data_IF_518996412703
#
_entry.id   IF_518996412703
#
_cell.length_a   1.000
_cell.length_b   1.000
_cell.length_c   1.000
_cell.angle_alpha   90.00
_cell.angle_beta   90.00
_cell.angle_gamma   90.00
#
_symmetry.space_group_name_H-M   'P 1'
#
loop_
_entity.id
_entity.type
_entity.pdbx_description
1 polymer ?
#
# COMPACT_ATOMS: atom_id res chain seq x y z
N UNK A 1 -42.88 -33.69 27.07
CA UNK A 1 -42.84 -33.75 26.01
C UNK A 1 -42.20 -32.56 25.19
N UNK A 2 -40.90 -31.44 25.02
CA UNK A 2 -39.88 -32.55 24.77
C UNK A 2 -39.55 -32.20 23.22
N UNK A 3 -39.21 -31.61 22.65
CA UNK A 3 -38.43 -31.58 21.24
C UNK A 3 -37.80 -29.97 21.16
N UNK A 4 -36.38 -30.19 21.56
CA UNK A 4 -35.55 -28.91 21.38
C UNK A 4 -35.40 -28.62 20.08
N UNK A 5 -35.38 -27.23 19.61
CA UNK A 5 -35.11 -26.78 18.40
C UNK A 5 -33.23 -26.10 18.41
N UNK A 6 -32.52 -27.34 18.08
CA UNK A 6 -31.31 -27.11 17.50
C UNK A 6 -30.80 -25.32 17.75
N UNK A 7 -29.49 -25.23 17.84
CA UNK A 7 -28.83 -23.88 17.49
C UNK A 7 -28.72 -23.92 15.88
N UNK A 8 -28.86 -23.81 15.12
CA UNK A 8 -28.31 -23.68 13.65
C UNK A 8 -27.37 -22.03 13.73
N UNK A 9 -26.46 -22.12 14.34
CA UNK A 9 -25.30 -21.07 14.58
C UNK A 9 -24.57 -21.21 13.55
N UNK A 10 -24.57 -20.87 12.54
CA UNK A 10 -23.81 -20.07 11.08
C UNK A 10 -23.76 -19.08 11.69
N UNK A 11 -22.62 -18.49 11.86
CA UNK A 11 -21.76 -16.97 11.90
C UNK A 11 -23.20 -15.75 11.29
N UNK A 12 -23.84 -15.21 12.21
CA UNK A 12 -24.82 -13.87 11.66
C UNK A 12 -24.25 -13.08 11.03
N UNK A 13 -24.19 -13.26 9.57
CA UNK A 13 -23.63 -12.12 8.62
C UNK A 13 -24.13 -10.94 9.36
N UNK A 14 -23.30 -10.17 9.77
CA UNK A 14 -23.95 -8.95 10.14
C UNK A 14 -24.07 -7.97 8.88
N UNK A 15 -25.51 -8.05 8.76
CA UNK A 15 -26.02 -7.00 7.42
C UNK A 15 -26.33 -5.62 7.60
N UNK A 16 -26.73 -4.36 7.13
CA UNK A 16 -26.91 -3.18 7.42
C UNK A 16 -28.34 -3.36 6.86
N UNK A 17 -29.76 -2.80 6.90
CA UNK A 17 -30.49 -2.41 6.13
C UNK A 17 -30.49 -1.40 4.92
N UNK A 18 -30.49 -1.88 3.77
CA UNK A 18 -30.66 -0.59 2.73
C UNK A 18 -31.40 0.77 2.74
N UNK A 19 -32.24 0.24 3.71
CA UNK A 19 -33.08 1.35 3.29
C UNK A 19 -32.77 2.75 4.87
N UNK A 20 -31.57 2.66 5.49
CA UNK A 20 -30.82 3.28 6.79
C UNK A 20 -30.70 4.49 5.59
N UNK A 21 -30.89 5.91 6.03
CA UNK A 21 -30.85 7.26 5.78
C UNK A 21 -29.15 7.66 6.30
N UNK A 22 -29.19 8.94 5.90
CA UNK A 22 -27.45 9.64 5.75
C UNK A 22 -27.52 9.81 7.44
N UNK A 23 -28.86 10.15 7.97
CA UNK A 23 -28.61 10.41 9.53
C UNK A 23 -29.15 9.32 10.31
N UNK A 24 -29.38 8.36 9.43
CA UNK A 24 -29.77 7.20 10.74
C UNK A 24 -28.40 6.16 11.10
N UNK A 25 -27.43 6.64 9.49
CA UNK A 25 -25.91 5.60 9.20
C UNK A 25 -24.99 7.01 10.47
N UNK A 26 -24.95 7.98 10.56
CA UNK A 26 -24.56 8.79 11.44
C UNK A 26 -24.33 8.41 12.92
N UNK A 27 -25.78 8.72 12.85
CA UNK A 27 -26.18 8.26 14.44
C UNK A 27 -25.60 6.98 15.13
N UNK A 28 -25.89 5.74 14.30
CA UNK A 28 -25.37 4.73 14.42
C UNK A 28 -23.92 4.21 14.62
N UNK A 29 -22.49 5.29 13.62
CA UNK A 29 -21.90 4.98 13.48
C UNK A 29 -21.27 5.69 14.68
N UNK A 30 -21.54 6.52 15.86
CA UNK A 30 -21.24 7.12 16.81
C UNK A 30 -21.19 5.84 18.21
N UNK A 31 -22.07 5.03 17.97
CA UNK A 31 -22.05 4.13 19.14
C UNK A 31 -21.89 2.39 18.76
N UNK A 32 -21.81 2.21 17.28
CA UNK A 32 -21.35 1.00 16.26
C UNK A 32 -19.56 0.67 16.95
N UNK A 33 -19.81 -0.73 17.07
CA UNK A 33 -18.39 -1.29 16.87
C UNK A 33 -17.23 -1.56 15.68
N UNK A 34 -16.39 -1.52 15.54
CA UNK A 34 -15.76 -1.55 14.17
C UNK A 34 -16.11 -2.65 13.56
N UNK A 35 -16.55 -3.77 13.28
CA UNK A 35 -17.43 -4.20 12.48
C UNK A 35 -18.72 -3.64 11.48
N UNK A 36 -19.56 -3.03 12.49
CA UNK A 36 -20.30 -2.46 12.02
C UNK A 36 -19.94 -0.96 11.44
N UNK A 37 -18.83 -0.36 11.64
CA UNK A 37 -18.47 0.89 11.05
C UNK A 37 -17.92 0.49 9.80
N UNK A 38 -17.81 -0.55 9.58
CA UNK A 38 -17.22 -1.39 8.56
C UNK A 38 -18.13 -1.17 7.55
N UNK A 39 -19.19 -1.43 7.72
CA UNK A 39 -20.56 -1.81 7.44
C UNK A 39 -21.03 -0.08 6.81
N UNK A 40 -20.97 0.50 7.45
CA UNK A 40 -21.65 1.87 7.41
C UNK A 40 -20.33 2.49 6.38
N UNK A 41 -19.37 2.19 6.48
CA UNK A 41 -18.47 2.99 5.74
C UNK A 41 -18.66 2.41 3.79
N UNK A 42 -19.40 1.06 3.42
CA UNK A 42 -19.53 0.60 2.17
C UNK A 42 -20.93 0.84 1.94
N UNK A 43 -21.45 1.33 3.22
CA UNK A 43 -23.38 1.83 2.64
C UNK A 43 -23.63 2.59 1.32
N UNK A 44 -23.90 2.11 0.71
CA UNK A 44 -24.45 3.18 -0.54
C UNK A 44 -24.65 5.06 0.00
N UNK A 45 -25.80 4.92 1.35
CA UNK A 45 -26.40 6.48 1.86
C UNK A 45 -25.31 6.66 2.73
N UNK A 46 -24.08 6.37 2.91
CA UNK A 46 -23.11 6.95 3.92
C UNK A 46 -22.96 8.39 3.42
N UNK A 47 -23.04 9.38 4.18
CA UNK A 47 -22.53 11.24 3.79
C UNK A 47 -20.98 10.91 3.83
N UNK A 48 -20.66 11.94 2.93
CA UNK A 48 -19.33 12.27 2.54
C UNK A 48 -18.20 12.70 3.73
N UNK A 49 -19.33 13.24 4.60
CA UNK A 49 -18.45 13.74 6.38
C UNK A 49 -18.00 12.42 6.81
N UNK A 50 -18.96 11.55 7.16
CA UNK A 50 -18.61 10.08 7.75
C UNK A 50 -17.61 9.22 6.77
N UNK A 51 -17.68 9.32 5.75
CA UNK A 51 -16.69 8.91 4.82
C UNK A 51 -15.01 9.07 4.97
N UNK A 52 -15.16 10.38 5.17
CA UNK A 52 -13.87 11.18 5.59
C UNK A 52 -13.43 10.92 7.01
N UNK A 53 -14.67 10.71 8.00
CA UNK A 53 -14.11 9.88 9.05
C UNK A 53 -13.61 8.83 9.45
N UNK A 54 -14.17 7.76 8.77
CA UNK A 54 -14.38 6.38 8.55
C UNK A 54 -12.71 5.70 7.99
N UNK A 55 -12.74 6.66 6.98
CA UNK A 55 -11.66 6.65 6.25
C UNK A 55 -9.93 5.90 6.72
N UNK A 56 -10.12 6.45 8.15
CA UNK A 56 -8.61 6.52 9.25
C UNK A 56 -8.81 4.79 9.61
N UNK A 57 -9.68 4.49 9.75
CA UNK A 57 -10.09 3.29 10.35
C UNK A 57 -10.50 2.14 9.07
N UNK A 58 -11.17 2.18 8.26
CA UNK A 58 -11.90 1.68 7.07
C UNK A 58 -11.64 2.28 6.20
N UNK A 59 -10.16 2.10 5.45
CA UNK A 59 -10.28 2.78 3.98
C UNK A 59 -10.57 2.12 3.08
N UNK A 60 -10.17 0.26 3.30
CA UNK A 60 -10.57 -0.58 2.02
C UNK A 60 -12.21 -0.03 1.47
N UNK A 61 -13.11 0.08 2.83
CA UNK A 61 -14.86 -0.22 2.35
C UNK A 61 -15.61 1.39 2.14
N UNK A 62 -14.44 2.41 2.70
CA UNK A 62 -14.58 4.31 2.46
C UNK A 62 -14.27 4.20 0.87
N UNK A 63 -13.28 3.33 0.45
CA UNK A 63 -12.70 3.22 -0.96
C UNK A 63 -14.02 2.37 -2.21
N UNK A 64 -14.27 1.51 -1.14
CA UNK A 64 -14.83 0.53 -2.23
C UNK A 64 -16.73 0.87 -1.89
N UNK A 65 -16.81 1.97 -1.24
CA UNK A 65 -18.21 2.22 -1.29
C UNK A 65 -18.54 3.03 -2.56
N UNK A 66 -20.14 2.51 -2.99
CA UNK A 66 -20.37 2.52 -4.03
C UNK A 66 -21.29 3.40 -4.60
N UNK A 67 -21.59 4.62 -3.67
CA UNK A 67 -21.68 5.70 -4.19
C UNK A 67 -20.86 6.72 -4.00
N UNK A 68 -19.27 6.39 -3.87
CA UNK A 68 -18.26 7.45 -3.78
C UNK A 68 -17.74 7.96 -5.39
N UNK A 69 -18.10 7.20 -6.44
CA UNK A 69 -18.13 7.94 -7.30
C UNK A 69 -18.61 8.78 -8.16
N UNK A 70 -19.99 8.65 -7.54
CA UNK A 70 -21.21 10.03 -7.42
C UNK A 70 -20.76 10.88 -6.31
N UNK A 71 -20.42 10.67 -5.40
CA UNK A 71 -20.48 11.83 -4.42
C UNK A 71 -18.98 12.35 -4.62
N UNK A 72 -17.97 12.21 -5.22
CA UNK A 72 -16.77 13.16 -6.28
C UNK A 72 -17.07 13.61 -7.04
N UNK A 73 -18.44 13.32 -7.91
CA UNK A 73 -19.10 14.19 -9.30
C UNK A 73 -19.31 15.83 -8.21
N UNK A 74 -20.32 15.32 -7.27
CA UNK A 74 -20.29 16.52 -6.21
C UNK A 74 -19.15 17.42 -5.60
N UNK A 75 -18.43 16.77 -5.00
CA UNK A 75 -17.73 16.93 -4.33
C UNK A 75 -15.92 16.85 -4.61
N UNK A 76 -15.17 16.88 -5.51
CA UNK A 76 -14.07 16.85 -6.22
C UNK A 76 -13.08 16.17 -5.60
N UNK A 77 -12.82 17.27 -4.24
CA UNK A 77 -11.66 17.00 -3.36
C UNK A 77 -12.14 16.16 -1.66
N UNK A 78 -13.16 15.27 -2.00
CA UNK A 78 -13.95 14.08 -1.30
C UNK A 78 -12.93 13.59 -1.23
N UNK A 79 -11.98 13.00 0.26
CA UNK A 79 -11.00 12.13 0.64
C UNK A 79 -9.55 12.76 0.11
N UNK A 80 -9.61 14.08 -0.18
CA UNK A 80 -8.32 14.57 -0.47
C UNK A 80 -7.85 15.24 0.67
N UNK A 81 -8.74 16.39 1.48
CA UNK A 81 -8.74 17.36 2.17
C UNK A 81 -8.47 16.44 3.30
N UNK A 82 -8.63 15.40 3.57
CA UNK A 82 -8.27 14.25 5.01
C UNK A 82 -7.33 14.78 5.30
N UNK A 83 -6.74 14.50 6.69
CA UNK A 83 -5.63 14.41 7.29
C UNK A 83 -4.63 13.54 6.40
N UNK A 84 -3.64 14.15 6.55
CA UNK A 84 -1.84 13.70 5.47
C UNK A 84 -2.11 11.96 6.31
N UNK A 85 -2.04 11.79 7.45
CA UNK A 85 -2.16 9.81 7.81
C UNK A 85 -3.22 9.57 7.42
N UNK A 86 -4.30 9.63 6.83
CA UNK A 86 -5.63 8.99 6.60
C UNK A 86 -5.39 9.09 4.93
N UNK A 87 -4.93 10.03 4.29
CA UNK A 87 -4.72 10.16 3.02
C UNK A 87 -3.29 8.72 2.46
N UNK A 88 -2.63 9.14 3.38
CA UNK A 88 -1.95 7.71 3.09
C UNK A 88 -1.82 6.59 3.35
N UNK A 89 -3.15 6.16 3.80
CA UNK A 89 -3.84 4.81 4.67
C UNK A 89 -4.61 4.71 3.14
N UNK A 90 -5.51 5.98 2.35
CA UNK A 90 -6.06 5.70 1.59
C UNK A 90 -4.84 5.06 0.13
N UNK A 91 -4.28 5.50 0.35
CA UNK A 91 -2.87 5.66 -0.55
C UNK A 91 -2.08 4.06 -1.07
N UNK A 92 -2.42 3.57 0.14
CA UNK A 92 -1.60 2.25 0.47
C UNK A 92 -2.35 0.99 0.29
N UNK A 93 -3.93 1.63 0.00
CA UNK A 93 -4.87 0.27 -0.31
C UNK A 93 -4.06 -0.19 -2.16
N UNK A 94 -4.50 -1.12 -2.19
CA UNK A 94 -4.23 -2.39 -3.32
C UNK A 94 -5.36 -1.79 -4.60
N UNK A 95 -6.59 -1.53 -3.65
CA UNK A 95 -7.36 -0.98 -4.94
C UNK A 95 -7.58 0.42 -4.69
N UNK A 96 -6.45 0.92 -4.81
CA UNK A 96 -6.43 2.65 -4.63
C UNK A 96 -6.75 3.27 -6.11
N UNK A 97 -8.36 4.11 -5.96
CA UNK A 97 -8.47 3.89 -7.38
C UNK A 97 -7.59 5.19 -8.42
N UNK A 98 -7.39 5.19 -9.63
CA UNK A 98 -6.71 5.89 -10.48
C UNK A 98 -6.78 7.38 -10.57
N UNK A 99 -7.81 7.65 -9.76
CA UNK A 99 -7.73 9.06 -9.39
C UNK A 99 -7.01 9.88 -8.38
N UNK A 100 -6.85 8.98 -7.31
CA UNK A 100 -6.13 8.95 -6.19
C UNK A 100 -5.05 9.33 -6.30
N UNK A 101 -4.40 8.17 -6.88
CA UNK A 101 -2.91 7.46 -7.88
C UNK A 101 -2.89 8.91 -8.30
N UNK A 102 -3.07 9.38 -9.55
CA UNK A 102 -3.24 10.64 -9.67
C UNK A 102 -2.85 11.82 -9.62
N UNK A 103 -3.63 11.96 -8.07
CA UNK A 103 -3.21 13.43 -7.21
C UNK A 103 -2.20 13.04 -6.86
N UNK A 104 -2.08 12.06 -6.41
CA UNK A 104 -0.40 11.78 -5.26
C UNK A 104 0.43 12.30 -5.93
N UNK A 105 0.60 11.72 -8.22
CA UNK A 105 1.68 11.79 -8.08
C UNK A 105 1.63 13.24 -8.49
N UNK A 106 1.26 13.94 -8.84
CA UNK A 106 1.43 15.61 -9.12
C UNK A 106 1.48 16.54 -7.78
N UNK A 107 1.21 15.88 -6.47
CA UNK A 107 1.07 16.29 -5.09
C UNK A 107 2.20 17.07 -5.12
N UNK A 108 2.28 18.34 -4.20
CA UNK A 108 3.59 19.01 -4.13
C UNK A 108 4.14 18.52 -2.72
N UNK A 109 4.01 17.44 -2.01
CA UNK A 109 4.38 16.63 -0.75
C UNK A 109 4.68 15.63 -1.26
N UNK A 110 6.40 15.14 -0.81
CA UNK A 110 6.81 14.39 -1.13
C UNK A 110 6.61 12.87 -0.62
N UNK A 111 5.58 13.25 0.71
CA UNK A 111 5.47 11.89 1.41
C UNK A 111 4.22 10.92 0.60
N UNK A 112 3.50 12.39 0.01
CA UNK A 112 2.33 11.76 -0.76
C UNK A 112 2.86 11.17 -1.88
N UNK A 113 3.86 11.72 -2.61
CA UNK A 113 4.89 11.07 -3.93
C UNK A 113 5.18 9.96 -3.14
N UNK A 114 6.21 10.02 -2.50
CA UNK A 114 6.60 8.51 -1.80
C UNK A 114 5.75 7.26 -1.63
N UNK A 115 4.73 7.48 -1.30
CA UNK A 115 3.59 7.01 -0.88
C UNK A 115 2.63 6.32 -2.50
N UNK A 116 2.61 7.31 -3.62
CA UNK A 116 2.45 6.45 -4.28
C UNK A 116 3.33 5.74 -5.21
N UNK A 117 4.51 6.46 -5.11
CA UNK A 117 5.79 4.78 -5.80
C UNK A 117 5.73 4.08 -4.98
N UNK A 118 5.67 3.79 -3.60
CA UNK A 118 5.16 2.52 -3.41
C UNK A 118 4.06 1.81 -3.73
N UNK A 119 2.88 1.92 -4.67
CA UNK A 119 2.14 1.60 -4.90
C UNK A 119 2.11 0.90 -6.28
N UNK A 120 1.95 -0.76 -5.62
CA UNK A 120 1.56 -1.58 -6.93
C UNK A 120 1.13 -1.81 -8.48
N UNK A 121 -0.03 -0.52 -8.79
CA UNK A 121 -0.64 -0.43 -10.16
C UNK A 121 0.31 1.00 -10.84
N UNK A 122 1.33 1.34 -10.38
CA UNK A 122 1.97 2.10 -11.09
C UNK A 122 2.31 1.52 -12.64
N UNK A 123 2.36 2.08 -13.55
CA UNK A 123 2.96 1.59 -14.46
C UNK A 123 4.13 2.10 -15.15
N UNK A 124 5.32 1.36 -15.95
CA UNK A 124 6.30 1.54 -16.30
C UNK A 124 7.10 3.08 -16.44
N UNK A 125 6.37 3.81 -17.40
CA UNK A 125 6.82 5.40 -17.22
C UNK A 125 6.34 5.81 -16.08
N UNK A 126 5.40 5.93 -15.17
CA UNK A 126 5.30 6.05 -14.21
C UNK A 126 7.03 6.17 -12.98
N UNK A 127 7.20 4.77 -13.08
CA UNK A 127 8.29 3.80 -12.40
C UNK A 127 9.42 4.85 -12.73
N UNK A 128 9.99 4.97 -14.13
CA UNK A 128 10.47 5.80 -14.68
C UNK A 128 10.65 7.14 -14.02
N UNK A 129 9.47 7.87 -13.82
CA UNK A 129 9.48 9.20 -13.88
C UNK A 129 9.89 9.27 -12.40
N UNK A 130 9.23 8.29 -11.59
CA UNK A 130 9.64 8.61 -10.11
C UNK A 130 11.23 7.98 -9.71
N UNK A 131 11.78 6.93 -10.60
CA UNK A 131 13.33 7.23 -10.70
C UNK A 131 14.05 7.99 -10.23
N UNK A 132 13.49 8.51 -11.39
CA UNK A 132 14.53 9.81 -11.17
C UNK A 132 13.99 11.22 -10.37
N UNK A 133 13.35 11.27 -9.26
CA UNK A 133 12.61 12.48 -9.19
C UNK A 133 13.60 12.80 -8.13
N UNK A 134 13.70 14.34 -7.89
CA UNK A 134 14.92 14.61 -6.98
C UNK A 134 14.84 14.56 -5.51
N UNK A 135 13.85 13.98 -4.74
CA UNK A 135 13.60 13.72 -3.78
C UNK A 135 13.90 12.40 -3.71
N UNK A 136 14.99 11.92 -2.88
CA UNK A 136 15.71 10.68 -2.47
C UNK A 136 14.65 9.56 -1.94
N UNK A 137 13.76 10.42 -0.95
CA UNK A 137 12.75 9.62 -0.24
C UNK A 137 11.93 8.99 -1.24
N UNK A 138 11.67 9.90 -2.43
CA UNK A 138 10.86 8.80 -3.73
C UNK A 138 11.46 8.05 -4.47
N UNK A 139 12.99 7.75 -4.97
CA UNK A 139 13.55 7.47 -5.44
C UNK A 139 14.18 6.00 -4.36
N UNK A 140 14.11 6.16 -3.65
CA UNK A 140 13.88 4.66 -2.66
C UNK A 140 12.93 4.29 -2.31
N UNK A 141 11.43 4.65 -2.49
CA UNK A 141 10.25 3.74 -2.70
C UNK A 141 10.08 3.17 -3.94
N UNK A 142 10.91 3.52 -5.12
CA UNK A 142 10.84 3.09 -6.50
C UNK A 142 12.06 1.72 -6.37
N UNK A 143 13.21 2.26 -5.72
CA UNK A 143 14.36 0.98 -5.60
C UNK A 143 14.14 -0.06 -4.95
N UNK A 144 13.00 -0.04 -3.68
CA UNK A 144 12.40 -0.87 -2.81
C UNK A 144 11.34 -1.51 -3.85
N UNK A 145 10.68 -1.92 -5.20
CA UNK A 145 9.88 -1.91 -5.81
C UNK A 145 10.32 -3.88 -5.90
N UNK A 146 9.86 -4.58 -5.80
CA UNK A 146 10.49 -6.04 -6.07
C UNK A 146 10.56 -6.37 -7.70
N UNK A 147 9.67 -6.06 -8.49
CA UNK A 147 9.50 -5.95 -9.94
C UNK A 147 10.33 -4.97 -10.72
N UNK A 148 11.53 -3.81 -10.31
CA UNK A 148 12.17 -3.30 -10.72
C UNK A 148 12.92 -4.10 -11.57
N UNK A 149 12.76 -3.44 -12.94
CA UNK A 149 14.03 -4.19 -14.06
C UNK A 149 15.79 -4.15 -13.79
N UNK A 150 16.15 -4.52 -14.52
CA UNK A 150 17.45 -4.23 -14.69
C UNK A 150 18.24 -2.87 -14.93
N UNK A 151 17.67 -2.46 -15.96
CA UNK A 151 18.49 -1.03 -15.82
C UNK A 151 17.74 -0.16 -14.94
N UNK A 152 17.11 -0.08 -14.18
CA UNK A 152 16.86 0.53 -13.11
C UNK A 152 17.18 0.56 -11.53
N UNK A 153 17.61 -1.21 -11.41
CA UNK A 153 18.62 -1.89 -10.65
C UNK A 153 19.50 -1.03 -10.64
N UNK A 154 20.62 -1.01 -11.71
CA UNK A 154 21.84 -0.54 -12.26
C UNK A 154 22.35 0.78 -12.26
N UNK A 155 21.08 1.91 -12.71
CA UNK A 155 20.55 3.20 -12.46
C UNK A 155 20.69 3.69 -10.66
N UNK A 156 20.28 3.09 -9.96
CA UNK A 156 19.53 3.53 -8.38
C UNK A 156 20.42 3.26 -8.11
N UNK A 157 21.67 1.68 -8.22
CA UNK A 157 22.85 1.16 -7.31
C UNK A 157 23.92 1.99 -7.48
N UNK A 158 24.01 3.45 -8.17
CA UNK A 158 24.81 4.40 -8.75
C UNK A 158 23.89 5.71 -7.92
N UNK A 159 23.20 5.35 -7.63
CA UNK A 159 22.53 6.75 -6.84
C UNK A 159 23.64 7.43 -5.96
N UNK A 160 22.78 9.07 -6.09
CA UNK A 160 23.91 9.97 -5.43
C UNK A 160 23.76 9.63 -3.56
N UNK A 161 22.48 9.38 -3.24
CA UNK A 161 21.74 9.25 -1.74
C UNK A 161 21.81 7.13 -1.62
N UNK A 162 22.51 6.92 -0.20
CA UNK A 162 23.70 5.93 -0.27
C UNK A 162 21.86 5.32 0.97
N UNK A 163 20.93 6.18 0.80
CA UNK A 163 19.75 5.33 1.50
C UNK A 163 18.75 4.72 0.65
N UNK A 164 19.27 5.73 -0.95
CA UNK A 164 18.64 4.31 -2.51
C UNK A 164 19.76 3.50 -2.49
N UNK A 165 20.73 3.24 -2.68
CA UNK A 165 21.40 2.40 -2.67
C UNK A 165 21.50 1.23 -2.02
N UNK A 166 21.14 1.68 -0.42
CA UNK A 166 20.83 0.63 0.32
C UNK A 166 19.67 -0.13 0.18
N UNK A 167 18.73 0.20 -0.33
CA UNK A 167 17.40 -0.78 -1.01
C UNK A 167 17.73 -1.36 -2.23
N UNK A 168 18.85 -1.26 -2.68
CA UNK A 168 19.59 -1.98 -3.95
C UNK A 168 20.49 -3.27 -3.67
N UNK A 169 21.27 -2.67 -2.56
CA UNK A 169 21.73 -3.51 -1.95
C UNK A 169 20.92 -4.83 -1.49
N UNK A 170 19.87 -4.35 -0.18
CA UNK A 170 18.82 -5.41 0.50
C UNK A 170 18.01 -6.47 -0.42
N UNK A 171 18.53 -6.45 -1.98
CA UNK A 171 17.77 -7.79 -3.01
C UNK A 171 18.28 -8.67 -3.18
N UNK A 172 18.11 -9.91 -3.02
CA UNK A 172 18.59 -10.80 -2.95
C UNK A 172 19.33 -11.41 -4.17
N UNK A 173 18.68 -11.10 -5.32
CA UNK A 173 19.27 -11.66 -6.85
C UNK A 173 19.91 -9.88 -7.63
N UNK A 174 21.08 -9.72 -7.04
CA UNK A 174 21.28 -8.52 -7.63
C UNK A 174 22.70 -9.24 -8.90
N UNK A 175 22.40 -8.57 -10.14
CA UNK A 175 23.85 -9.04 -10.78
C UNK A 175 24.93 -8.83 -10.40
N UNK A 176 25.73 -9.66 -10.54
CA UNK A 176 26.96 -9.61 -10.46
C UNK A 176 27.65 -8.60 -10.41
N UNK A 177 27.64 -7.21 -11.37
CA UNK A 177 28.46 -6.13 -11.50
C UNK A 177 27.77 -4.92 -10.63
N UNK A 178 26.15 -5.46 -10.92
CA UNK A 178 25.84 -3.83 -9.41
C UNK A 178 26.43 -4.67 -8.03
N UNK A 179 26.23 -6.09 -7.70
CA UNK A 179 26.86 -6.57 -6.38
C UNK A 179 28.31 -5.96 -6.05
N UNK A 180 28.95 -6.24 -7.09
CA UNK A 180 30.60 -5.96 -7.09
C UNK A 180 30.46 -4.18 -7.02
N UNK A 181 30.02 -3.62 -7.40
CA UNK A 181 29.58 -2.10 -7.37
C UNK A 181 29.17 -1.92 -6.19
N UNK A 182 28.19 -2.57 -5.52
CA UNK A 182 27.85 -2.10 -3.77
C UNK A 182 28.85 -2.63 -2.47
N UNK A 183 29.53 -3.13 -3.07
CA UNK A 183 30.52 -4.67 -2.43
C UNK A 183 31.58 -3.23 -2.18
N UNK A 184 31.99 -2.33 -2.88
CA UNK A 184 32.73 -1.51 -3.42
C UNK A 184 32.26 0.34 -2.80
N UNK A 185 31.20 -0.25 -2.29
CA UNK A 185 30.56 1.39 -1.80
C UNK A 185 31.00 2.24 -1.16
N UNK A 186 31.62 3.57 -0.96
CA UNK A 186 31.80 4.02 0.12
C UNK A 186 30.97 4.48 1.30
N UNK A 187 29.81 4.28 1.28
CA UNK A 187 29.19 3.58 2.48
C UNK A 187 28.93 2.72 2.92
N UNK A 188 29.65 2.31 4.23
CA UNK A 188 29.99 1.03 5.36
C UNK A 188 28.11 0.54 5.53
N UNK A 189 27.32 1.55 5.38
CA UNK A 189 25.73 0.96 5.42
C UNK A 189 25.52 -0.25 4.29
N UNK A 190 26.08 0.40 3.77
CA UNK A 190 25.35 -0.73 1.86
C UNK A 190 26.09 -1.53 2.01
N UNK A 191 27.62 -1.71 1.62
CA UNK A 191 28.16 -2.56 2.01
C UNK A 191 27.74 -3.57 3.24
N UNK A 192 27.44 -3.11 4.21
CA UNK A 192 26.94 -4.29 5.43
C UNK A 192 25.14 -4.94 4.69
N UNK A 193 24.85 -4.01 4.27
CA UNK A 193 23.15 -4.45 3.87
C UNK A 193 23.47 -5.36 2.38
N UNK A 194 24.60 -5.33 1.70
CA UNK A 194 24.68 -6.48 0.89
C UNK A 194 24.84 -7.64 1.31
N UNK A 195 26.28 -7.28 2.28
CA UNK A 195 26.19 -9.07 2.98
C UNK A 195 25.57 -9.22 3.68
N UNK A 196 24.67 -8.77 4.41
CA UNK A 196 23.30 -9.41 5.17
C UNK A 196 22.15 -10.28 3.81
N UNK A 197 22.18 -9.54 3.07
CA UNK A 197 21.58 -10.19 1.91
C UNK A 197 21.66 -11.52 1.09
N UNK A 198 23.10 -11.05 1.12
CA UNK A 198 23.46 -12.28 0.55
C UNK A 198 23.92 -13.93 1.04
N UNK A 199 24.57 -13.40 2.77
CA UNK A 199 24.37 -14.47 3.59
C UNK A 199 23.05 -14.87 3.29
N UNK A 200 22.05 -14.63 3.65
CA UNK A 200 20.30 -14.64 3.93
C UNK A 200 19.76 -15.61 2.64
N UNK A 201 20.06 -15.44 1.05
CA UNK A 201 20.04 -15.66 0.06
C UNK A 201 20.47 -16.86 0.12
N UNK A 202 21.90 -17.24 0.57
CA UNK A 202 22.89 -18.90 0.43
C UNK A 202 21.94 -19.13 1.46
N UNK A 203 21.90 -18.90 2.59
CA UNK A 203 20.68 -20.04 3.20
C UNK A 203 20.14 -20.25 3.40
N UNK A 204 19.10 -19.69 2.00
CA UNK A 204 18.04 -19.96 1.74
C UNK A 204 17.85 -20.88 0.62
N UNK A 205 19.13 -20.91 -0.47
CA UNK A 205 19.36 -21.68 -1.94
C UNK A 205 19.67 -23.25 -0.55
N UNK A 206 20.65 -22.77 0.22
CA UNK A 206 21.36 -24.58 0.51
C UNK A 206 20.10 -25.10 1.46
N UNK A 207 19.36 -24.46 2.15
CA UNK A 207 17.90 -25.09 2.70
C UNK A 207 17.05 -26.00 1.63
N UNK A 208 16.47 -25.24 0.08
CA UNK A 208 16.13 -25.67 -0.35
C UNK A 208 16.61 -26.70 -1.20
N UNK A 209 18.09 -26.37 -1.62
CA UNK A 209 18.46 -27.47 -2.25
C UNK A 209 18.25 -29.07 -1.47
N UNK A 210 18.72 -29.11 -0.15
CA UNK A 210 18.49 -29.97 0.68
C UNK A 210 17.17 -30.46 1.16
N UNK A 211 16.01 -29.92 0.87
CA UNK A 211 14.42 -30.03 0.93
C UNK A 211 14.14 -30.69 -0.59
N UNK A 212 14.55 -30.35 -1.35
CA UNK A 212 14.52 -31.45 -3.03
C UNK A 212 14.85 -33.33 -2.74
N UNK A 213 13.81 -33.61 -2.78
CA UNK A 213 13.92 -35.46 -2.80
C UNK A 213 14.75 -35.67 -4.24
N UNK A 214 16.04 -36.72 -3.27
CA UNK A 214 16.72 -36.88 -4.54
C UNK A 214 16.08 -37.78 -4.95
N UNK A 215 15.44 -38.16 -6.42
CA UNK A 215 15.01 -39.28 -7.08
C UNK A 215 15.32 -39.42 -8.68
#
# INVERSE_FOLDING_TARGET
MGREIEPSGGPAVLTLAPGLTAAQLEQLAETAEKPTRALIAAHPNTPPALLERLAADHPAEVLGNPALPLLRLAHPRLLLDVPLHVLLRLLAQLDAPAWLLRHALIASAIEIQAAAAAHPALNERQVEWLARHPAWQVRARIAARPELSARWIEHLAADADYGVRMYIASRANLPAPVAGQLAADPSPFVRQVLARAQQTALAVWLITLCALPWG
#
